data_IF_995464840711
#
_entry.id   IF_995464840711
#
_cell.length_a   1.000
_cell.length_b   1.000
_cell.length_c   1.000
_cell.angle_alpha   90.00
_cell.angle_beta   90.00
_cell.angle_gamma   90.00
#
_symmetry.space_group_name_H-M   'P 1'
#
loop_
_entity.id
_entity.type
_entity.pdbx_description
1 polymer ?
#
# COMPACT_ATOMS: atom_id res chain seq x y z
N UNK A 1 4.69 19.71 -3.24
CA UNK A 1 4.38 18.04 -2.90
C UNK A 1 4.13 17.39 -4.02
N UNK A 2 5.44 16.38 -3.88
CA UNK A 2 6.13 15.78 -5.30
C UNK A 2 5.34 15.07 -6.24
N UNK A 3 5.93 15.75 -7.51
CA UNK A 3 5.50 15.11 -8.60
C UNK A 3 5.55 13.54 -8.89
N UNK A 4 5.50 12.86 -7.73
CA UNK A 4 5.87 11.51 -7.60
C UNK A 4 4.81 10.33 -8.03
N UNK A 5 5.17 10.34 -9.37
CA UNK A 5 4.22 8.96 -9.90
C UNK A 5 4.71 7.94 -9.79
N UNK A 6 3.53 7.19 -8.59
CA UNK A 6 4.18 5.98 -7.89
C UNK A 6 3.67 4.79 -9.36
N UNK A 7 2.76 5.27 -10.54
CA UNK A 7 2.10 3.82 -10.93
C UNK A 7 3.31 4.03 -11.80
N UNK A 8 4.59 4.65 -12.34
CA UNK A 8 5.51 4.37 -13.18
C UNK A 8 6.92 3.70 -11.89
N UNK A 9 6.88 4.10 -11.39
CA UNK A 9 7.71 2.96 -10.05
C UNK A 9 7.73 1.49 -10.50
N UNK A 10 9.55 0.98 -10.69
CA UNK A 10 9.70 -0.55 -11.24
C UNK A 10 8.29 -0.95 -9.89
N UNK A 11 8.05 -2.23 -9.74
CA UNK A 11 7.21 -2.82 -8.45
C UNK A 11 8.56 -3.25 -7.08
N UNK A 12 9.32 -3.41 -7.74
CA UNK A 12 10.62 -3.84 -6.72
C UNK A 12 11.27 -2.79 -6.45
N UNK A 13 10.89 -1.05 -6.79
CA UNK A 13 11.89 -0.04 -5.86
C UNK A 13 10.71 0.08 -4.92
N UNK A 14 10.93 -0.23 -3.40
CA UNK A 14 10.55 0.03 -2.67
C UNK A 14 11.46 0.81 -1.67
N UNK A 15 12.64 0.98 -2.13
CA UNK A 15 13.75 1.87 -0.99
C UNK A 15 13.02 3.05 -0.26
N UNK A 16 12.39 3.91 -0.66
CA UNK A 16 12.07 5.18 -0.14
C UNK A 16 10.59 4.60 0.82
N UNK A 17 10.07 3.96 0.21
CA UNK A 17 8.92 3.30 1.31
C UNK A 17 9.53 2.39 2.55
N UNK A 18 10.43 1.78 2.80
CA UNK A 18 11.32 1.26 2.82
C UNK A 18 12.15 2.55 4.45
N UNK A 19 12.77 2.68 3.47
CA UNK A 19 13.32 4.62 4.32
C UNK A 19 12.10 5.00 5.05
N UNK A 20 11.23 5.27 4.14
CA UNK A 20 10.39 6.29 5.00
C UNK A 20 9.49 5.59 6.34
N UNK A 21 9.35 3.86 6.17
CA UNK A 21 8.71 3.18 7.26
C UNK A 21 9.81 3.17 8.48
N UNK A 22 11.45 3.22 8.21
CA UNK A 22 12.55 3.31 9.29
C UNK A 22 12.06 4.49 9.47
N UNK A 23 12.03 5.79 8.79
CA UNK A 23 12.22 7.16 9.62
C UNK A 23 10.82 7.07 10.57
N UNK A 24 9.73 7.10 10.28
CA UNK A 24 8.47 7.03 11.04
C UNK A 24 8.97 5.70 12.23
N UNK A 25 9.64 4.66 12.56
CA UNK A 25 9.94 3.92 13.25
C UNK A 25 10.98 4.60 14.15
N UNK A 26 11.99 5.14 13.73
CA UNK A 26 12.65 6.52 14.82
C UNK A 26 12.77 7.56 15.42
N UNK A 27 11.46 7.68 14.89
CA UNK A 27 10.81 8.98 15.98
C UNK A 27 10.71 8.97 17.36
N UNK A 28 11.61 9.33 18.33
CA UNK A 28 11.91 9.27 19.45
C UNK A 28 9.87 9.33 20.17
N UNK A 29 9.39 10.23 19.98
CA UNK A 29 7.84 10.13 20.02
C UNK A 29 7.18 8.94 20.16
N UNK A 30 7.27 8.34 18.93
CA UNK A 30 6.51 7.07 18.44
C UNK A 30 7.16 6.00 19.02
N UNK A 31 8.26 5.84 19.42
CA UNK A 31 8.84 4.58 20.57
C UNK A 31 8.08 3.97 21.29
N UNK A 32 7.43 4.53 21.62
CA UNK A 32 6.68 3.72 23.13
C UNK A 32 5.38 2.77 22.38
N UNK A 33 4.75 3.54 20.91
CA UNK A 33 3.78 2.56 20.37
C UNK A 33 3.79 1.27 20.27
N UNK A 34 2.86 0.73 20.70
CA UNK A 34 2.64 -0.89 20.38
C UNK A 34 2.98 -1.09 18.76
N UNK A 35 2.39 -0.47 18.40
CA UNK A 35 2.47 -0.61 16.42
C UNK A 35 3.60 -0.49 16.28
N UNK A 36 4.77 0.47 16.94
CA UNK A 36 6.21 0.75 16.36
C UNK A 36 7.29 -0.27 17.13
N UNK A 37 7.17 -0.64 18.55
CA UNK A 37 7.54 -1.86 19.12
C UNK A 37 7.37 -3.82 18.14
N UNK A 38 5.89 -3.63 17.97
CA UNK A 38 6.04 -4.47 17.08
C UNK A 38 6.29 -4.74 15.38
N UNK A 39 6.80 -3.74 14.51
CA UNK A 39 6.57 -3.25 13.45
C UNK A 39 5.60 -3.42 12.69
N UNK A 40 4.47 -3.08 13.26
CA UNK A 40 3.11 -3.38 12.21
C UNK A 40 2.91 -1.69 12.10
N UNK A 41 3.75 -1.07 11.14
CA UNK A 41 3.80 0.15 10.96
C UNK A 41 3.70 -0.30 9.00
N UNK A 42 2.47 0.65 8.39
CA UNK A 42 1.99 0.07 7.38
C UNK A 42 2.09 1.58 6.26
N UNK A 43 2.46 1.93 5.06
CA UNK A 43 2.47 2.82 3.98
C UNK A 43 1.57 2.22 3.46
N UNK A 44 0.62 2.99 2.47
CA UNK A 44 -0.37 2.82 1.42
C UNK A 44 -0.50 4.04 0.87
N UNK A 45 -0.21 4.12 -0.32
CA UNK A 45 -0.64 5.10 -1.29
C UNK A 45 -2.14 6.10 -1.11
N UNK A 46 -1.95 7.63 -1.08
CA UNK A 46 -2.95 7.99 -1.40
C UNK A 46 -4.42 7.76 -2.19
N UNK A 47 -3.97 7.53 -3.27
CA UNK A 47 -4.98 6.98 -4.34
C UNK A 47 -6.20 5.69 -3.99
N UNK A 48 -4.88 4.73 -2.66
CA UNK A 48 -6.32 3.78 -2.28
C UNK A 48 -6.77 4.35 -1.19
N UNK A 49 -7.13 5.78 -0.40
CA UNK A 49 -6.83 6.13 0.60
C UNK A 49 -8.68 7.14 -0.22
N UNK A 50 -9.51 7.39 1.14
CA UNK A 50 -10.59 7.84 0.67
C UNK A 50 -10.55 9.35 0.50
N UNK A 51 -9.41 10.36 0.38
CA UNK A 51 -9.34 11.24 0.83
C UNK A 51 -9.12 11.99 -0.44
N UNK A 52 -10.28 13.16 -0.59
CA UNK A 52 -10.46 13.92 -2.38
C UNK A 52 -9.73 14.95 -2.24
N UNK A 53 -8.64 14.94 -3.38
CA UNK A 53 -9.70 15.03 -4.45
C UNK A 53 -8.65 13.64 -5.31
N UNK A 54 -8.07 13.09 -4.34
CA UNK A 54 -7.37 11.75 -4.97
C UNK A 54 -7.92 10.72 -4.75
N UNK A 55 -9.42 10.26 -4.41
CA UNK A 55 -9.96 9.38 -4.72
C UNK A 55 -10.24 8.76 -5.77
N UNK A 56 -9.62 7.78 -6.57
CA UNK A 56 -9.70 7.31 -8.34
C UNK A 56 -11.04 6.19 -7.65
N UNK A 57 -11.70 6.20 -7.14
CA UNK A 57 -12.60 4.92 -6.75
C UNK A 57 -12.13 3.93 -6.12
N UNK A 58 -10.48 3.83 -6.21
CA UNK A 58 -9.83 2.56 -5.56
C UNK A 58 -9.47 1.94 -4.44
N UNK A 59 -10.37 3.32 -3.29
CA UNK A 59 -10.23 2.88 -1.49
C UNK A 59 -11.31 1.38 -1.17
N UNK A 60 -11.61 0.12 -1.63
CA UNK A 60 -11.99 -0.89 -1.39
C UNK A 60 -10.79 -1.60 -1.85
N UNK A 61 -9.68 -1.46 -2.55
CA UNK A 61 -8.25 -1.88 -2.60
C UNK A 61 -7.65 -1.75 -1.45
N UNK A 62 -8.02 -0.36 -0.74
CA UNK A 62 -6.89 0.03 0.16
C UNK A 62 -7.67 -0.77 1.24
N UNK A 63 -9.12 -0.79 1.25
CA UNK A 63 -9.44 -1.95 2.52
C UNK A 63 -9.36 -3.55 2.68
N UNK A 64 -9.16 -4.22 1.06
CA UNK A 64 -8.85 -5.20 1.20
C UNK A 64 -7.18 -5.56 1.99
N UNK A 65 -6.57 -4.54 1.59
CA UNK A 65 -4.95 -4.20 2.25
C UNK A 65 -5.01 -4.22 3.95
N UNK A 66 -5.89 -3.50 4.42
CA UNK A 66 -6.33 -3.19 5.84
C UNK A 66 -7.17 -4.31 6.47
N UNK A 67 -7.70 -5.09 5.87
CA UNK A 67 -7.77 -6.58 6.28
C UNK A 67 -7.05 -7.10 6.24
N UNK A 68 -5.92 -7.34 5.40
CA UNK A 68 -4.74 -8.57 5.67
C UNK A 68 -4.32 -8.01 6.46
N UNK A 69 -3.36 -6.65 6.56
CA UNK A 69 -2.55 -6.59 8.43
C UNK A 69 -3.42 -6.53 9.47
N UNK A 70 -4.19 -6.19 8.98
CA UNK A 70 -4.94 -6.00 10.93
C UNK A 70 -5.82 -7.23 11.34
N UNK A 71 -5.89 -8.41 10.23
CA UNK A 71 -6.84 -9.39 10.74
C UNK A 71 -6.14 -10.81 10.11
N UNK A 72 -4.84 -10.87 9.65
CA UNK A 72 -4.00 -12.00 8.30
C UNK A 72 -4.79 -13.37 8.88
N UNK A 73 -5.08 -13.74 9.95
CA UNK A 73 -5.67 -15.23 10.44
C UNK A 73 -7.07 -15.16 9.69
N UNK A 74 -8.12 -14.32 10.11
CA UNK A 74 -9.03 -14.39 9.51
C UNK A 74 -8.96 -14.08 7.38
N UNK A 75 -7.71 -13.45 7.16
CA UNK A 75 -8.12 -12.92 5.74
C UNK A 75 -6.73 -13.71 5.17
N UNK A 76 -6.33 -14.75 5.35
CA UNK A 76 -5.69 -15.57 4.81
C UNK A 76 -5.66 -15.95 3.47
N UNK A 77 -6.60 -16.13 2.78
CA UNK A 77 -7.11 -16.37 1.73
C UNK A 77 -6.88 -15.15 0.33
N UNK A 78 -6.87 -13.57 1.22
CA UNK A 78 -7.52 -12.42 0.42
C UNK A 78 -5.91 -11.98 0.17
N UNK A 79 -6.01 -11.88 -1.45
CA UNK A 79 -4.76 -11.11 -1.84
C UNK A 79 -5.21 -9.86 -2.67
N UNK A 80 -4.50 -8.78 -1.83
CA UNK A 80 -5.70 -7.43 -2.01
C UNK A 80 -4.67 -7.16 -3.47
N UNK A 81 -3.13 -7.66 -3.93
CA UNK A 81 -2.74 -7.43 -5.26
C UNK A 81 -3.51 -7.78 -6.40
N UNK A 82 -4.08 -9.21 -6.27
CA UNK A 82 -4.92 -9.85 -7.35
C UNK A 82 -6.10 -9.09 -7.58
N UNK A 83 -6.64 -8.36 -5.99
CA UNK A 83 -7.82 -7.72 -6.29
C UNK A 83 -7.83 -6.67 -7.34
N UNK A 84 -6.29 -5.97 -7.03
CA UNK A 84 -6.22 -4.91 -7.40
C UNK A 84 -5.75 -4.91 -9.08
N UNK A 85 -4.99 -5.93 -9.26
CA UNK A 85 -4.65 -6.25 -10.49
C UNK A 85 -6.06 -6.56 -11.55
N UNK A 86 -6.96 -7.57 -10.92
CA UNK A 86 -8.44 -7.85 -12.23
C UNK A 86 -8.91 -6.02 -12.15
N UNK A 87 -9.09 -5.32 -11.00
CA UNK A 87 -9.38 -4.01 -11.26
C UNK A 87 -9.31 -3.37 -12.68
N UNK A 88 -8.16 -2.96 -12.77
CA UNK A 88 -6.54 -2.77 -13.56
C UNK A 88 -7.06 -3.20 -15.00
N UNK A 89 -7.33 -4.52 -15.26
CA UNK A 89 -7.00 -5.37 -16.64
C UNK A 89 -8.53 -5.12 -16.84
N UNK A 90 -9.53 -6.01 -16.10
CA UNK A 90 -10.83 -6.36 -16.55
C UNK A 90 -11.79 -5.36 -16.18
N UNK A 91 -11.83 -4.08 -14.93
CA UNK A 91 -12.80 -3.02 -15.29
C UNK A 91 -11.93 -1.71 -15.70
N UNK A 92 -10.96 -1.40 -15.70
CA UNK A 92 -10.44 -0.23 -16.33
C UNK A 92 -10.05 -0.41 -17.96
N UNK A 93 -9.43 -2.03 -18.17
CA UNK A 93 -9.19 -2.21 -19.20
C UNK A 93 -7.91 -1.64 -19.58
N UNK A 94 -6.76 -1.41 -18.65
CA UNK A 94 -5.71 -0.94 -18.75
C UNK A 94 -4.42 -2.33 -18.97
N UNK A 95 -3.72 -2.23 -19.66
CA UNK A 95 -2.61 -3.01 -20.12
C UNK A 95 -1.65 -2.82 -18.72
N UNK A 96 -1.76 -2.92 -17.66
CA UNK A 96 -0.66 -2.60 -16.10
C UNK A 96 -0.56 -3.52 -15.38
N UNK A 97 0.52 -4.14 -15.46
CA UNK A 97 1.23 -5.22 -14.65
C UNK A 97 2.29 -4.91 -13.54
N UNK A 98 1.21 -5.14 -12.43
CA UNK A 98 1.52 -4.86 -10.57
C UNK A 98 2.56 -5.20 -10.27
N UNK A 99 3.09 -6.35 -11.21
CA UNK A 99 4.31 -7.61 -10.64
C UNK A 99 5.55 -6.30 -11.27
N UNK A 100 5.18 -5.52 -12.49
CA UNK A 100 6.43 -4.65 -12.81
C UNK A 100 6.33 -3.44 -12.89
N UNK A 101 5.22 -2.61 -12.54
CA UNK A 101 5.39 -1.49 -11.98
C UNK A 101 4.18 -0.85 -10.62
N UNK A 102 4.76 0.39 -9.99
CA UNK A 102 3.74 0.20 -9.03
C UNK A 102 3.96 -0.19 -7.64
N UNK A 103 4.40 1.11 -7.00
CA UNK A 103 4.98 0.46 -5.41
C UNK A 103 3.73 1.72 -4.67
N UNK A 104 2.66 0.37 -4.42
CA UNK A 104 1.47 1.68 -3.73
C UNK A 104 1.25 1.02 -2.78
N UNK A 105 2.18 0.09 -1.94
CA UNK A 105 2.06 -0.61 -0.34
C UNK A 105 3.13 -0.99 0.47
N UNK A 106 3.50 -0.43 1.34
CA UNK A 106 4.76 -1.24 2.28
C UNK A 106 4.21 -1.66 3.68
N UNK A 107 4.57 -2.78 4.25
CA UNK A 107 5.16 -4.06 3.18
C UNK A 107 4.27 -4.82 1.99
N UNK A 108 4.94 -4.89 1.42
CA UNK A 108 3.61 -6.20 0.21
C UNK A 108 3.13 -7.15 1.17
N UNK A 109 1.82 -7.66 1.49
CA UNK A 109 1.42 -8.67 1.98
C UNK A 109 0.10 -9.20 1.03
#
# INVERSE_FOLDING_TARGET
>A
MGDEDYDRRDAGDTGKLEETRREIMSRPELQNITAVKEGRVYLIASPLWTYMPFSGCRHFIGLAYLAKWLHPDLFKDLDPRAVHQRYLNEFQGLDYDLGKRGTLVYPVS
#
